data_IF_714502672283
#
_entry.id   IF_714502672283
#
_cell.length_a   1.000
_cell.length_b   1.000
_cell.length_c   1.000
_cell.angle_alpha   90.00
_cell.angle_beta   90.00
_cell.angle_gamma   90.00
#
_symmetry.space_group_name_H-M   'P 1'
#
loop_
_entity.id
_entity.type
_entity.pdbx_description
1 polymer ?
#
# COMPACT_ATOMS: atom_id res chain seq x y z
N UNK A 1 -13.63 -43.96 -3.52
CA UNK A 1 -12.39 -43.93 -4.12
C UNK A 1 -11.94 -42.62 -5.01
N UNK A 2 -12.90 -42.61 -5.81
CA UNK A 2 -12.45 -41.63 -6.95
C UNK A 2 -13.36 -39.84 -6.09
N UNK A 3 -13.77 -40.17 -5.08
CA UNK A 3 -14.23 -38.70 -4.69
C UNK A 3 -12.84 -37.95 -4.02
N UNK A 4 -12.45 -38.76 -3.35
CA UNK A 4 -10.83 -38.61 -2.73
C UNK A 4 -9.72 -37.74 -3.80
N UNK A 5 -9.19 -38.66 -4.99
CA UNK A 5 -8.38 -38.15 -6.33
C UNK A 5 -8.86 -37.24 -6.34
N UNK A 6 -10.36 -36.50 -6.38
CA UNK A 6 -10.60 -35.38 -7.28
C UNK A 6 -9.99 -34.22 -6.47
N UNK A 7 -10.69 -34.54 -5.17
CA UNK A 7 -9.81 -33.96 -4.12
C UNK A 7 -8.49 -33.23 -3.52
N UNK A 8 -7.95 -34.50 -3.78
CA UNK A 8 -6.49 -34.42 -3.81
C UNK A 8 -5.93 -33.77 -4.80
N UNK A 9 -6.77 -33.30 -6.05
CA UNK A 9 -6.37 -32.81 -7.43
C UNK A 9 -6.47 -31.14 -7.73
N UNK A 10 -7.65 -31.15 -6.53
CA UNK A 10 -8.14 -29.59 -6.49
C UNK A 10 -6.83 -29.58 -5.01
N UNK A 11 -6.64 -29.85 -4.42
CA UNK A 11 -5.68 -28.89 -3.70
C UNK A 11 -4.44 -28.82 -4.06
N UNK A 12 -3.82 -29.88 -4.82
CA UNK A 12 -2.51 -29.81 -6.12
C UNK A 12 -2.86 -28.65 -6.67
N UNK A 13 -3.75 -28.40 -7.51
CA UNK A 13 -3.99 -27.04 -8.25
C UNK A 13 -3.89 -25.73 -7.55
N UNK A 14 -4.69 -25.37 -6.44
CA UNK A 14 -4.68 -24.57 -5.15
C UNK A 14 -3.32 -24.23 -4.87
N UNK A 15 -2.09 -25.32 -4.54
CA UNK A 15 -1.13 -25.31 -4.62
C UNK A 15 0.22 -25.09 -5.29
N UNK A 16 -0.56 -24.75 -6.39
CA UNK A 16 0.13 -23.93 -7.90
C UNK A 16 0.51 -22.38 -7.23
N UNK A 17 2.20 -21.78 -7.17
CA UNK A 17 2.20 -20.54 -6.80
C UNK A 17 1.11 -19.38 -7.31
N UNK A 18 0.77 -19.51 -8.39
CA UNK A 18 0.16 -18.49 -9.21
C UNK A 18 -1.51 -18.55 -9.08
N UNK A 19 -1.91 -20.09 -8.49
CA UNK A 19 -3.71 -19.48 -7.95
C UNK A 19 -3.82 -19.25 -6.49
N UNK A 20 -2.46 -19.70 -5.95
CA UNK A 20 -2.63 -19.33 -4.68
C UNK A 20 -2.59 -18.10 -4.43
N UNK A 21 -1.78 -17.34 -5.09
CA UNK A 21 -1.56 -15.62 -5.12
C UNK A 21 -3.16 -14.84 -5.65
N UNK A 22 -3.62 -15.73 -6.32
CA UNK A 22 -4.38 -15.13 -6.99
C UNK A 22 -6.18 -15.23 -6.21
N UNK A 23 -6.17 -16.14 -5.27
CA UNK A 23 -6.95 -16.68 -4.09
C UNK A 23 -6.75 -15.58 -2.98
N UNK A 24 -5.53 -15.71 -2.36
CA UNK A 24 -4.84 -14.74 -1.42
C UNK A 24 -5.20 -13.26 -1.59
N UNK A 25 -5.02 -12.69 -2.92
CA UNK A 25 -5.25 -11.14 -3.36
C UNK A 25 -6.75 -11.40 -3.68
N UNK A 26 -7.68 -12.14 -3.73
CA UNK A 26 -8.93 -11.88 -3.73
C UNK A 26 -9.57 -11.96 -2.55
N UNK A 27 -9.27 -12.81 -1.54
CA UNK A 27 -9.33 -12.64 -0.13
C UNK A 27 -9.34 -11.53 0.87
N UNK A 28 -8.14 -10.91 0.34
CA UNK A 28 -7.65 -9.89 1.36
C UNK A 28 -8.70 -8.34 0.26
N UNK A 29 -8.77 -8.39 -0.96
CA UNK A 29 -9.38 -7.58 -1.14
C UNK A 29 -10.72 -7.75 -1.00
N UNK A 30 -11.48 -8.65 -0.85
CA UNK A 30 -13.21 -9.12 -0.15
C UNK A 30 -12.75 -8.80 1.10
N UNK A 31 -11.59 -8.87 2.23
CA UNK A 31 -12.14 -8.68 3.24
C UNK A 31 -11.60 -6.57 3.36
N UNK A 32 -11.03 -6.33 2.68
CA UNK A 32 -11.49 -4.72 3.18
C UNK A 32 -12.25 -4.20 2.24
N UNK A 33 -13.22 -5.04 0.97
CA UNK A 33 -14.25 -4.07 0.70
C UNK A 33 -15.51 -4.83 2.26
N UNK A 34 -15.05 -5.58 2.83
CA UNK A 34 -15.93 -5.96 3.88
C UNK A 34 -15.79 -4.94 4.95
N UNK A 35 -14.58 -4.31 4.99
CA UNK A 35 -14.14 -3.49 6.56
C UNK A 35 -14.68 -1.81 5.54
N UNK A 36 -14.74 -1.47 4.61
CA UNK A 36 -15.13 -0.39 4.09
C UNK A 36 -16.34 -0.34 3.84
N UNK A 37 -17.27 -1.44 3.56
CA UNK A 37 -18.88 -1.70 3.91
C UNK A 37 -19.20 -1.30 5.10
N UNK A 38 -18.75 -1.71 6.36
CA UNK A 38 -18.82 -1.74 7.67
C UNK A 38 -18.72 -0.33 7.98
N UNK A 39 -17.21 0.35 7.72
CA UNK A 39 -17.21 2.15 8.11
C UNK A 39 -18.35 2.96 7.19
N UNK A 40 -19.18 2.62 6.19
CA UNK A 40 -20.09 3.10 5.33
C UNK A 40 -21.20 3.07 6.31
N UNK A 41 -21.63 1.67 6.09
CA UNK A 41 -22.88 1.13 6.99
C UNK A 41 -22.88 1.76 8.25
N UNK A 42 -22.06 1.79 9.40
CA UNK A 42 -21.84 2.64 10.40
C UNK A 42 -21.57 4.14 10.67
N UNK A 43 -21.41 4.56 9.23
CA UNK A 43 -21.28 5.90 9.36
C UNK A 43 -19.76 6.40 9.88
N UNK A 44 -18.90 5.48 9.96
CA UNK A 44 -17.91 5.53 10.82
C UNK A 44 -16.76 6.99 10.11
N UNK A 45 -16.30 7.76 11.61
CA UNK A 45 -15.77 9.18 11.08
C UNK A 45 -15.01 9.60 12.27
N UNK A 46 -13.17 10.11 11.54
CA UNK A 46 -12.83 10.61 12.75
C UNK A 46 -12.51 11.45 12.68
N UNK A 47 -12.14 12.70 13.89
CA UNK A 47 -11.65 13.93 13.70
C UNK A 47 -10.46 14.40 12.93
N UNK A 48 -9.82 13.33 12.22
CA UNK A 48 -8.70 13.69 11.26
C UNK A 48 -9.39 13.84 9.71
N UNK A 49 -10.58 12.85 9.38
CA UNK A 49 -10.88 12.96 8.67
C UNK A 49 -12.01 14.23 8.16
N UNK A 50 -12.11 14.59 9.32
CA UNK A 50 -13.24 16.18 8.99
C UNK A 50 -12.01 17.00 8.56
N UNK A 51 -10.99 17.13 9.17
CA UNK A 51 -10.23 18.07 9.51
C UNK A 51 -9.86 17.59 7.64
N UNK A 52 -9.59 16.79 7.00
CA UNK A 52 -9.43 16.69 5.68
C UNK A 52 -9.88 16.73 4.79
N UNK A 53 -11.27 16.72 5.29
CA UNK A 53 -12.56 17.43 4.40
C UNK A 53 -12.62 18.56 3.95
N UNK A 54 -12.36 19.31 5.33
CA UNK A 54 -12.47 20.63 5.46
C UNK A 54 -11.01 21.23 4.72
N UNK A 55 -10.19 20.51 5.10
CA UNK A 55 -9.14 20.94 4.17
C UNK A 55 -8.70 20.99 2.65
N UNK A 56 -9.31 20.17 2.09
CA UNK A 56 -9.83 19.68 0.64
C UNK A 56 -10.80 20.30 0.25
N UNK A 57 -11.73 20.95 0.65
CA UNK A 57 -13.08 21.78 0.20
C UNK A 57 -12.10 23.11 0.16
N UNK A 58 -11.66 23.61 1.06
CA UNK A 58 -10.85 24.54 1.10
C UNK A 58 -10.08 25.17 -0.04
N UNK A 59 -9.26 23.92 -0.51
CA UNK A 59 -8.79 24.05 -1.55
C UNK A 59 -9.11 23.98 -2.91
N UNK A 60 -10.72 23.42 -3.09
CA UNK A 60 -11.74 23.56 -4.54
C UNK A 60 -12.27 25.17 -4.28
N UNK A 61 -12.50 25.73 -3.13
CA UNK A 61 -13.00 26.94 -2.92
C UNK A 61 -11.98 28.17 -2.80
N UNK A 62 -10.90 27.92 -3.36
CA UNK A 62 -9.72 28.75 -3.13
C UNK A 62 -9.25 29.54 -1.88
N UNK A 63 -9.63 29.06 -0.76
CA UNK A 63 -9.17 29.54 0.45
C UNK A 63 -7.92 28.61 1.33
N UNK A 64 -7.03 29.48 0.53
CA UNK A 64 -5.25 29.43 0.59
C UNK A 64 -4.99 29.76 2.44
N UNK A 65 -5.88 30.30 3.14
CA UNK A 65 -5.36 30.34 4.47
C UNK A 65 -5.57 29.20 5.15
N UNK A 66 -7.13 28.78 4.49
CA UNK A 66 -7.22 27.43 5.36
C UNK A 66 -6.84 26.37 4.95
N UNK A 67 -7.13 25.89 3.74
CA UNK A 67 -6.35 24.91 2.71
C UNK A 67 -4.50 24.48 3.12
N UNK A 68 -4.05 25.47 3.40
CA UNK A 68 -2.33 25.47 3.57
C UNK A 68 -2.22 25.30 5.46
N UNK A 69 -1.92 24.68 5.72
CA UNK A 69 -1.54 24.97 7.47
C UNK A 69 -0.23 23.71 7.88
N UNK A 70 0.68 23.56 8.88
CA UNK A 70 1.47 23.27 9.43
C UNK A 70 1.47 22.24 9.55
N UNK A 71 -0.06 21.46 9.97
CA UNK A 71 -0.66 19.90 10.31
C UNK A 71 -0.91 18.99 9.94
N UNK A 72 -1.30 19.49 8.76
CA UNK A 72 -1.66 18.15 7.50
C UNK A 72 -1.46 17.99 6.48
N UNK A 73 -0.74 17.22 5.65
CA UNK A 73 -0.34 17.21 4.53
C UNK A 73 -1.59 17.04 3.69
N UNK A 74 -0.79 17.15 2.33
CA UNK A 74 -2.18 18.09 1.34
C UNK A 74 -2.50 17.17 0.65
N UNK A 75 -1.98 15.97 0.15
CA UNK A 75 -2.07 15.16 -1.10
C UNK A 75 -3.42 14.39 -0.78
N UNK A 76 -3.27 14.16 0.32
CA UNK A 76 -4.99 13.26 0.92
C UNK A 76 -6.21 14.15 1.09
N UNK A 77 -6.10 15.16 1.31
CA UNK A 77 -6.96 16.38 1.06
C UNK A 77 -6.98 16.61 0.13
N UNK A 78 -6.33 16.48 -1.27
CA UNK A 78 -6.55 16.75 -1.91
C UNK A 78 -7.28 15.90 -3.11
N UNK A 79 -6.95 14.43 -2.86
CA UNK A 79 -7.31 13.11 -3.34
C UNK A 79 -9.29 12.74 -3.02
N UNK A 80 -9.50 13.42 -1.74
CA UNK A 80 -10.92 13.70 -1.02
C UNK A 80 -11.57 14.54 -1.47
N UNK A 81 -11.07 15.54 -1.45
CA UNK A 81 -11.72 17.25 -1.97
C UNK A 81 -12.07 16.93 -3.46
N UNK A 82 -11.38 16.15 -4.43
CA UNK A 82 -10.91 16.19 -5.78
C UNK A 82 -12.54 14.98 -5.88
N UNK A 83 -12.24 14.05 -5.08
CA UNK A 83 -13.73 12.79 -5.10
C UNK A 83 -14.92 13.79 -5.34
N UNK A 84 -14.93 14.65 -4.28
CA UNK A 84 -15.89 15.07 -3.05
C UNK A 84 -17.17 16.17 -4.64
N UNK A 85 -15.68 17.11 -5.23
CA UNK A 85 -16.03 18.15 -5.96
C UNK A 85 -16.49 17.38 -7.61
N UNK A 86 -16.10 15.94 -7.86
CA UNK A 86 -16.50 15.25 -8.60
C UNK A 86 -17.64 14.48 -8.65
N UNK A 87 -17.83 14.24 -7.85
CA UNK A 87 -19.12 13.74 -7.54
C UNK A 87 -20.47 13.92 -6.86
N UNK A 88 -20.16 15.10 -6.01
CA UNK A 88 -20.58 15.88 -5.79
C UNK A 88 -22.20 15.25 -4.55
N UNK A 89 -21.43 14.12 -4.30
CA UNK A 89 -23.01 13.83 -2.89
C UNK A 89 -23.61 14.56 -2.48
N UNK A 90 -24.61 14.20 -2.29
CA UNK A 90 -25.80 14.41 -0.99
C UNK A 90 -25.33 14.31 0.02
N UNK A 91 -25.15 15.05 1.57
CA UNK A 91 -24.65 15.22 2.97
C UNK A 91 -24.93 13.79 3.46
N UNK A 92 -25.71 13.08 2.58
CA UNK A 92 -25.76 11.66 3.42
C UNK A 92 -24.95 10.59 3.07
N UNK A 93 -24.36 10.85 1.64
CA UNK A 93 -23.52 9.50 0.90
C UNK A 93 -21.88 10.17 0.99
N UNK A 94 -21.52 11.53 1.61
CA UNK A 94 -20.57 12.20 1.87
C UNK A 94 -19.71 11.09 2.52
N UNK A 95 -19.67 10.75 3.79
CA UNK A 95 -18.93 9.11 4.35
C UNK A 95 -18.99 7.84 3.55
N UNK A 96 -19.61 7.68 2.82
CA UNK A 96 -19.50 6.25 1.74
C UNK A 96 -18.75 6.87 1.05
N UNK A 97 -18.58 7.72 0.05
CA UNK A 97 -17.64 8.25 -1.03
C UNK A 97 -16.06 8.41 -0.24
N UNK A 98 -16.06 9.09 0.97
CA UNK A 98 -14.75 9.02 1.31
C UNK A 98 -14.33 7.47 1.61
N UNK A 99 -14.98 7.07 2.41
CA UNK A 99 -14.60 5.26 2.49
C UNK A 99 -14.42 4.10 0.52
N UNK A 100 -15.63 4.88 0.06
CA UNK A 100 -14.72 4.53 -1.67
C UNK A 100 -13.76 4.54 -1.35
N UNK A 101 -12.88 6.01 -1.62
CA UNK A 101 -11.52 6.60 -2.09
C UNK A 101 -10.71 5.85 -0.84
N UNK A 102 -10.98 5.69 0.53
CA UNK A 102 -9.41 5.14 1.09
C UNK A 102 -10.12 3.63 0.69
N UNK A 103 -10.75 2.99 0.52
CA UNK A 103 -10.86 1.48 -0.15
C UNK A 103 -9.82 1.30 -1.18
N UNK A 104 -10.20 2.17 -2.24
CA UNK A 104 -9.76 2.06 -3.74
C UNK A 104 -8.16 2.73 -3.20
N UNK A 105 -7.39 3.61 -2.44
CA UNK A 105 -6.34 4.08 -1.63
C UNK A 105 -5.82 2.84 -1.46
N UNK A 106 -6.12 1.62 -0.40
CA UNK A 106 -6.30 0.41 0.13
C UNK A 106 -5.38 -0.45 -1.27
N UNK A 107 -6.41 -0.19 -2.58
CA UNK A 107 -5.95 -1.59 -3.42
C UNK A 107 -5.13 -1.13 -4.36
N UNK A 108 -4.52 0.33 -3.97
CA UNK A 108 -3.21 1.17 -4.49
C UNK A 108 -2.28 0.93 -3.78
N UNK A 109 -2.96 0.48 -2.29
CA UNK A 109 -1.74 0.06 -1.50
C UNK A 109 -0.67 -1.20 -1.53
N UNK A 110 -2.23 -2.21 -1.84
CA UNK A 110 -1.85 -3.83 -2.30
C UNK A 110 -1.26 -3.75 -3.35
N UNK A 111 -1.37 -3.11 -4.47
CA UNK A 111 -0.56 -3.05 -5.40
C UNK A 111 0.82 -2.61 -5.57
N UNK A 112 1.39 -1.90 -4.81
CA UNK A 112 2.38 -1.30 -4.43
C UNK A 112 3.13 -2.20 -3.06
N UNK A 113 2.48 -3.02 -2.50
CA UNK A 113 2.97 -3.62 -1.45
C UNK A 113 3.23 -5.15 -2.25
N UNK A 114 2.67 -5.25 -3.17
CA UNK A 114 2.57 -6.96 -4.40
C UNK A 114 4.39 -6.47 -4.91
N UNK A 115 4.48 -5.50 -5.57
CA UNK A 115 5.49 -4.98 -6.27
C UNK A 115 7.00 -4.59 -4.85
N UNK A 116 6.44 -4.80 -4.19
CA UNK A 116 7.74 -4.14 -3.09
C UNK A 116 7.68 -6.00 -2.70
N UNK A 117 7.07 -6.87 -2.58
CA UNK A 117 7.33 -7.98 -2.02
C UNK A 117 7.95 -9.13 -3.40
N UNK A 118 7.19 -8.80 -4.35
CA UNK A 118 8.15 -9.55 -5.41
C UNK A 118 9.46 -9.09 -5.53
N UNK A 119 10.01 -8.01 -5.34
CA UNK A 119 11.46 -7.61 -5.29
C UNK A 119 11.80 -8.36 -3.80
N UNK A 120 11.56 -8.27 -2.78
CA UNK A 120 12.13 -8.78 -1.69
C UNK A 120 12.32 -10.55 -2.12
N UNK A 121 11.24 -11.26 -3.08
CA UNK A 121 11.74 -12.53 -3.85
C UNK A 121 12.28 -12.62 -4.58
N UNK A 122 12.73 -11.91 -5.56
CA UNK A 122 13.50 -11.89 -6.38
C UNK A 122 14.88 -11.71 -6.07
N UNK A 123 15.21 -10.86 -4.80
CA UNK A 123 16.24 -10.95 -4.19
C UNK A 123 16.90 -12.36 -3.42
N UNK A 124 15.87 -13.01 -2.78
CA UNK A 124 16.82 -14.42 -2.52
C UNK A 124 16.77 -15.44 -3.65
N UNK A 125 16.39 -14.95 -4.71
CA UNK A 125 16.68 -15.95 -5.60
C UNK A 125 18.27 -15.59 -6.47
N UNK A 126 19.05 -14.60 -6.02
CA UNK A 126 20.24 -14.53 -6.47
C UNK A 126 21.42 -15.53 -6.28
N UNK A 127 22.02 -16.08 -6.65
CA UNK A 127 22.62 -17.37 -6.90
C UNK A 127 24.24 -16.74 -5.70
N UNK A 128 24.42 -17.18 -4.59
CA UNK A 128 25.86 -16.71 -3.96
C UNK A 128 25.56 -16.71 -2.25
N UNK A 129 25.71 -18.03 -2.22
CA UNK A 129 26.92 -18.91 -0.61
C UNK A 129 26.01 -20.27 -1.07
N UNK A 130 26.87 -21.28 -1.48
CA UNK A 130 27.35 -22.34 -1.08
C UNK A 130 27.78 -22.86 -0.04
N UNK A 131 26.53 -22.52 1.59
CA UNK A 131 27.02 -22.68 2.63
C UNK A 131 25.97 -22.90 3.81
N UNK A 132 25.29 -24.02 3.66
CA UNK A 132 24.34 -24.44 4.66
C UNK A 132 22.77 -23.71 4.45
N UNK A 133 21.79 -24.02 3.39
CA UNK A 133 20.80 -23.32 3.55
C UNK A 133 19.69 -23.99 4.66
N UNK A 134 19.79 -23.02 5.75
CA UNK A 134 18.98 -23.28 6.88
C UNK A 134 17.62 -23.16 6.29
N UNK A 135 16.71 -24.46 6.65
CA UNK A 135 15.14 -24.41 6.40
C UNK A 135 14.34 -23.06 5.71
N UNK A 136 14.99 -23.32 4.74
CA UNK A 136 14.24 -21.99 3.36
C UNK A 136 13.16 -22.10 3.42
N UNK A 137 12.04 -21.09 3.63
CA UNK A 137 10.45 -21.36 3.64
C UNK A 137 10.22 -21.40 2.37
N UNK A 138 9.08 -22.05 1.68
CA UNK A 138 8.70 -22.52 0.15
C UNK A 138 8.16 -21.22 0.35
N UNK A 139 8.53 -20.93 -1.56
CA UNK A 139 7.33 -19.80 -1.68
C UNK A 139 6.07 -19.48 -1.65
N UNK A 140 5.62 -20.66 -1.63
CA UNK A 140 4.18 -20.64 -1.15
C UNK A 140 3.66 -20.08 -0.04
N UNK A 141 4.62 -20.46 1.06
CA UNK A 141 4.66 -19.72 2.95
C UNK A 141 5.16 -18.83 2.89
N UNK A 142 6.29 -17.84 2.25
CA UNK A 142 6.19 -16.99 2.32
C UNK A 142 5.39 -15.71 0.90
N UNK A 143 4.55 -16.22 0.47
CA UNK A 143 3.65 -15.63 -0.22
C UNK A 143 2.36 -15.99 0.51
N UNK A 144 1.88 -16.52 1.28
CA UNK A 144 1.14 -16.42 2.65
C UNK A 144 1.50 -15.32 3.20
N UNK A 145 2.45 -15.37 4.40
CA UNK A 145 3.35 -14.66 5.10
C UNK A 145 3.14 -13.15 4.67
N UNK A 146 3.60 -13.14 2.85
CA UNK A 146 3.16 -11.49 2.18
C UNK A 146 1.95 -11.16 2.82
N UNK A 147 0.87 -11.79 2.15
CA UNK A 147 -0.20 -11.42 2.37
C UNK A 147 -0.87 -11.37 3.78
N UNK A 148 -0.44 -12.15 5.07
CA UNK A 148 -0.76 -12.40 6.34
C UNK A 148 -0.07 -10.92 6.60
N UNK A 149 1.00 -10.53 6.65
CA UNK A 149 1.60 -9.15 7.28
C UNK A 149 1.00 -7.94 6.35
N UNK A 150 0.46 -8.07 5.04
CA UNK A 150 -0.15 -6.54 4.38
C UNK A 150 -1.37 -6.59 5.34
N UNK A 151 -2.02 -7.64 5.12
CA UNK A 151 -3.62 -7.72 5.94
C UNK A 151 -3.34 -7.38 7.33
N UNK A 152 -2.56 -7.85 7.87
CA UNK A 152 -2.34 -7.26 9.60
C UNK A 152 -2.19 -6.16 9.39
N UNK A 153 -1.18 -5.47 8.81
CA UNK A 153 -0.59 -3.93 8.89
C UNK A 153 -1.58 -3.22 8.35
N UNK A 154 -2.88 -3.54 6.97
CA UNK A 154 -3.51 -2.33 6.31
C UNK A 154 -5.02 -2.83 7.60
N UNK A 155 -4.97 -3.76 7.55
CA UNK A 155 -6.73 -4.02 8.51
C UNK A 155 -6.53 -3.30 10.26
N UNK A 156 -5.26 -4.21 10.67
CA UNK A 156 -5.21 -4.16 11.71
C UNK A 156 -4.66 -2.64 12.57
N UNK A 157 -3.56 -2.47 11.78
CA UNK A 157 -2.56 -1.52 12.71
C UNK A 157 -2.61 -0.03 12.01
N UNK A 158 -3.03 0.02 10.58
CA UNK A 158 -3.79 1.58 9.79
C UNK A 158 -4.81 1.49 10.17
N UNK A 159 -6.26 0.19 10.06
CA UNK A 159 -7.09 0.63 9.96
C UNK A 159 -7.95 1.05 8.64
N UNK A 160 -8.32 0.26 8.28
CA UNK A 160 -8.57 1.12 6.64
C UNK A 160 -10.23 1.98 6.93
N UNK A 161 -10.78 1.91 8.08
CA UNK A 161 -12.01 2.35 7.90
C UNK A 161 -11.61 3.78 8.78
N UNK A 162 -10.70 4.00 9.20
CA UNK A 162 -9.99 5.35 10.01
C UNK A 162 -9.71 6.14 8.80
N UNK A 163 -10.22 7.56 8.66
CA UNK A 163 -9.60 8.73 7.35
C UNK A 163 -8.68 9.21 7.75
N UNK A 164 -7.62 8.74 7.54
CA UNK A 164 -6.19 8.93 7.67
C UNK A 164 -5.26 8.51 6.60
N UNK A 165 -4.35 9.45 6.24
CA UNK A 165 -3.07 9.21 5.32
C UNK A 165 -2.44 7.96 5.36
N UNK A 166 -3.23 7.27 6.52
CA UNK A 166 -1.31 6.39 6.75
C UNK A 166 -1.63 5.48 5.56
N UNK A 167 -2.59 4.76 5.04
CA UNK A 167 -2.89 3.50 3.80
C UNK A 167 -1.90 4.27 2.91
N UNK A 168 -2.54 5.37 2.38
CA UNK A 168 -2.17 6.26 1.07
C UNK A 168 -0.51 6.72 1.25
N UNK A 169 0.32 6.31 2.70
CA UNK A 169 1.84 6.90 3.20
C UNK A 169 2.12 5.61 2.90
N UNK A 170 1.48 4.59 3.12
CA UNK A 170 2.28 2.86 3.22
C UNK A 170 2.65 2.63 2.16
N UNK A 171 1.43 2.93 1.18
CA UNK A 171 1.72 2.25 -0.44
C UNK A 171 2.99 3.28 -1.27
N UNK A 172 3.26 5.10 -0.61
CA UNK A 172 4.39 4.84 -1.20
C UNK A 172 5.66 4.95 -0.37
N UNK A 173 5.61 4.29 0.82
CA UNK A 173 6.49 3.56 1.28
C UNK A 173 6.96 2.22 0.53
N UNK A 174 5.92 1.58 0.82
CA UNK A 174 6.31 0.16 -0.34
C UNK A 174 6.63 0.33 -1.85
N UNK A 175 5.88 0.81 -2.32
CA UNK A 175 6.64 1.61 -3.84
C UNK A 175 8.26 2.16 -3.35
N UNK A 176 8.83 2.67 -2.52
CA UNK A 176 9.78 3.11 -2.38
C UNK A 176 10.69 1.78 -1.98
N UNK A 177 10.24 1.10 -1.37
CA UNK A 177 11.21 -0.07 -0.54
C UNK A 177 11.40 -0.94 -2.09
N UNK A 178 10.27 -1.45 -2.55
CA UNK A 178 10.50 -2.17 -4.39
C UNK A 178 11.62 -1.43 -4.90
N UNK A 179 11.88 -0.22 -4.82
CA UNK A 179 12.62 0.07 -5.94
C UNK A 179 14.15 0.16 -5.56
N UNK A 180 14.36 0.21 -3.97
CA UNK A 180 15.65 0.25 -3.64
C UNK A 180 15.98 -1.07 -3.77
N UNK A 181 14.99 -1.97 -3.53
CA UNK A 181 15.50 -3.27 -3.84
C UNK A 181 16.02 -3.72 -5.34
N UNK A 182 15.17 -2.99 -6.47
CA UNK A 182 15.65 -3.27 -7.56
C UNK A 182 17.16 -2.57 -7.84
N UNK A 183 17.16 -1.25 -7.66
CA UNK A 183 18.25 -0.58 -7.35
C UNK A 183 19.79 -1.39 -7.01
N UNK A 184 19.55 -1.99 -5.36
CA UNK A 184 20.32 -3.14 -4.51
C UNK A 184 20.58 -4.45 -5.79
N UNK A 185 19.85 -4.55 -6.21
CA UNK A 185 20.08 -6.14 -7.37
C UNK A 185 20.93 -5.43 -8.34
N UNK A 186 21.14 -4.41 -8.94
CA UNK A 186 22.05 -3.92 -10.11
C UNK A 186 21.05 -3.83 -11.72
N UNK A 187 19.61 -4.02 -10.96
CA UNK A 187 18.94 -3.50 -12.66
C UNK A 187 18.14 -2.40 -12.33
N UNK A 188 18.49 -1.71 -11.80
CA UNK A 188 18.22 -0.43 -12.13
C UNK A 188 18.77 0.96 -12.91
N UNK A 189 17.94 1.43 -13.88
CA UNK A 189 18.06 2.46 -14.42
C UNK A 189 18.00 3.74 -14.05
N UNK A 190 18.57 4.75 -14.68
CA UNK A 190 18.69 6.27 -14.13
C UNK A 190 16.75 6.89 -13.97
N UNK A 191 15.65 6.22 -14.62
CA UNK A 191 14.32 6.46 -14.49
C UNK A 191 13.89 5.66 -12.94
N UNK A 192 14.91 4.51 -12.63
CA UNK A 192 14.65 4.22 -11.22
C UNK A 192 14.77 4.86 -10.13
N UNK A 193 15.77 5.81 -10.41
CA UNK A 193 15.91 6.65 -9.13
C UNK A 193 15.18 8.07 -9.57
N UNK A 194 14.75 8.75 -10.79
CA UNK A 194 13.43 9.74 -10.87
C UNK A 194 12.59 9.68 -9.93
N UNK A 195 12.15 7.88 -10.23
CA UNK A 195 11.08 7.36 -9.53
C UNK A 195 10.90 7.43 -8.35
N UNK A 196 11.88 6.66 -7.67
CA UNK A 196 12.43 6.92 -6.16
C UNK A 196 12.18 8.34 -6.01
N UNK A 197 12.79 9.16 -6.34
CA UNK A 197 12.87 10.63 -6.13
C UNK A 197 11.34 11.23 -6.19
N UNK A 198 10.24 11.05 -7.06
CA UNK A 198 9.10 11.06 -7.06
C UNK A 198 8.41 10.98 -6.11
N UNK A 199 8.69 9.09 -5.97
CA UNK A 199 7.55 8.71 -4.52
C UNK A 199 8.15 9.18 -3.51
N UNK A 200 9.11 9.71 -2.93
CA UNK A 200 9.65 10.14 -1.82
C UNK A 200 9.03 11.49 -1.45
N UNK A 201 8.78 12.59 -2.47
CA UNK A 201 8.28 13.53 -2.67
C UNK A 201 6.29 13.67 -2.49
N UNK A 202 6.03 13.00 -3.18
CA UNK A 202 4.47 12.45 -2.96
C UNK A 202 4.31 11.63 -1.61
N UNK A 203 5.31 10.52 -0.96
CA UNK A 203 5.06 10.34 0.48
C UNK A 203 5.28 11.27 1.02
N UNK A 204 5.74 12.68 0.85
CA UNK A 204 5.75 13.39 1.75
C UNK A 204 4.74 14.55 1.65
N UNK A 205 4.15 14.39 0.89
CA UNK A 205 2.82 15.21 0.77
C UNK A 205 1.75 14.56 0.81
N UNK A 206 1.57 12.90 1.36
CA UNK A 206 0.63 12.35 2.24
C UNK A 206 1.20 12.46 3.45
N UNK A 207 2.17 12.19 3.95
CA UNK A 207 2.54 12.54 5.69
C UNK A 207 3.85 13.22 5.67
N UNK A 208 3.85 13.96 6.54
CA UNK A 208 5.59 14.50 6.82
C UNK A 208 6.20 14.17 7.43
N UNK A 209 5.78 12.74 8.37
CA UNK A 209 6.77 11.88 8.49
C UNK A 209 8.06 11.35 7.15
N UNK A 210 7.37 11.30 6.77
CA UNK A 210 8.01 10.92 4.72
C UNK A 210 9.45 11.61 4.78
N UNK A 211 9.37 13.15 5.23
CA UNK A 211 10.06 13.90 5.73
C UNK A 211 11.63 13.61 6.22
N UNK A 212 11.79 12.56 7.43
CA UNK A 212 13.23 12.08 8.02
C UNK A 212 13.37 10.99 6.98
N UNK A 213 12.31 9.79 6.82
CA UNK A 213 12.82 8.93 6.21
C UNK A 213 12.82 9.09 5.05
N UNK A 214 13.16 10.03 4.17
CA UNK A 214 13.54 10.32 2.71
C UNK A 214 14.74 10.52 2.58
N UNK A 215 15.92 11.15 3.67
CA UNK A 215 16.68 10.72 3.25
C UNK A 215 17.64 9.31 3.55
N UNK A 216 16.95 8.91 4.89
CA UNK A 216 17.19 7.19 4.83
C UNK A 216 17.19 6.55 3.45
N UNK A 217 16.11 6.52 2.79
CA UNK A 217 16.07 5.73 1.36
C UNK A 217 16.71 6.46 0.45
N UNK A 218 17.03 7.46 0.42
CA UNK A 218 18.53 8.29 -0.37
C UNK A 218 19.54 7.96 -0.14
N UNK A 219 20.14 7.82 1.28
CA UNK A 219 21.25 7.33 1.55
C UNK A 219 21.59 5.52 1.55
N UNK A 220 20.44 4.86 2.00
CA UNK A 220 20.61 3.59 1.61
C UNK A 220 20.72 3.23 0.08
N UNK A 221 20.37 4.10 -0.69
CA UNK A 221 19.92 3.82 -1.93
C UNK A 221 21.35 4.29 -3.03
N UNK A 222 22.19 5.55 -1.95
CA UNK A 222 23.83 5.23 -2.64
C UNK A 222 25.03 4.23 -1.71
N UNK A 223 24.32 3.90 -0.78
CA UNK A 223 25.04 2.60 -0.32
C UNK A 223 24.89 1.63 -1.07
N UNK A 224 23.56 1.37 -1.56
CA UNK A 224 23.59 0.10 -2.37
C UNK A 224 24.13 0.00 -4.16
N UNK A 225 24.54 1.20 -4.60
CA UNK A 225 25.57 1.81 -5.69
C UNK A 225 26.71 0.78 -5.60
N UNK A 226 27.28 1.03 -4.29
CA UNK A 226 29.00 0.31 -3.87
C UNK A 226 28.69 -0.80 -4.60
N UNK A 227 29.90 -1.46 -4.86
CA UNK A 227 30.36 -2.74 -5.03
C UNK A 227 30.90 -3.10 -3.72
N UNK A 228 30.49 -4.14 -2.96
CA UNK A 228 31.55 -4.53 -2.10
C UNK A 228 32.53 -5.47 -1.78
#
# INVERSE_FOLDING_TARGET
MIQRTKQYATLLKLTQPHHLRLLLRFAVIALGALHAGAAIASHSMNADGISYLDMGDAYFRGDWQMAVNGVWSPLYAWILGAALYVIQPSLHWEFAVVHLVNFLIYLAALGCFEFFWREVLRSRKQPGTDGERPLMLSENALTGLGYALFTIASLQMIEIWSVTPDMLMSAWVYLAAGLLLQIRRGSADADTFVRLGAVLALGYLSKAVMFPLAPVFLGTALLSLRPL
#
